data_IF_138258270959
#
_entry.id   IF_138258270959
#
_cell.length_a   1.000
_cell.length_b   1.000
_cell.length_c   1.000
_cell.angle_alpha   90.00
_cell.angle_beta   90.00
_cell.angle_gamma   90.00
#
_symmetry.space_group_name_H-M   'P 1'
#
loop_
_entity.id
_entity.type
_entity.pdbx_description
1 polymer ?
#
# COMPACT_ATOMS: atom_id res chain seq x y z
N UNK A 1 -0.73 7.99 2.78
CA UNK A 1 0.63 7.07 2.42
C UNK A 1 0.90 5.61 2.15
N UNK A 2 -0.72 5.10 2.48
CA UNK A 2 -0.79 3.39 1.60
C UNK A 2 -0.28 2.75 2.10
N UNK A 3 0.80 2.61 3.17
CA UNK A 3 1.10 1.65 3.77
C UNK A 3 0.37 0.57 4.29
N UNK A 4 0.78 -0.67 4.48
CA UNK A 4 -0.02 -1.47 5.16
C UNK A 4 0.75 -2.65 5.87
N UNK A 5 0.17 -2.73 7.17
CA UNK A 5 0.93 -4.51 7.71
C UNK A 5 0.39 -5.50 7.85
N UNK A 6 1.05 -6.47 7.09
CA UNK A 6 0.20 -7.88 7.03
C UNK A 6 0.79 -9.02 8.40
N UNK A 7 0.83 -10.00 8.07
CA UNK A 7 0.75 -11.15 8.98
C UNK A 7 2.51 -10.97 9.55
N UNK A 8 3.73 -10.43 8.72
CA UNK A 8 4.89 -10.42 9.07
C UNK A 8 5.86 -10.91 8.06
N UNK A 9 4.83 -12.28 7.08
CA UNK A 9 5.76 -12.88 6.27
C UNK A 9 6.55 -12.46 5.00
N UNK A 10 6.17 -10.97 4.83
CA UNK A 10 6.88 -10.19 3.92
C UNK A 10 6.24 -10.77 2.26
N UNK A 11 5.44 -11.80 2.38
CA UNK A 11 4.93 -12.66 1.19
C UNK A 11 4.56 -11.74 0.06
N UNK A 12 3.80 -10.87 0.25
CA UNK A 12 3.38 -9.24 -0.46
C UNK A 12 4.26 -8.71 -1.07
N UNK A 13 5.04 -8.21 -0.45
CA UNK A 13 6.06 -7.22 -0.43
C UNK A 13 7.22 -8.39 -1.37
N UNK A 14 7.23 -9.36 -1.44
CA UNK A 14 7.99 -10.30 -2.46
C UNK A 14 7.18 -9.88 -4.06
N UNK A 15 5.99 -10.61 -3.56
CA UNK A 15 5.49 -10.88 -5.02
C UNK A 15 5.24 -9.25 -5.75
N UNK A 16 5.05 -8.49 -5.13
CA UNK A 16 4.80 -7.25 -5.68
C UNK A 16 5.85 -6.40 -6.01
N UNK A 17 7.06 -6.84 -5.53
CA UNK A 17 8.57 -6.25 -6.18
C UNK A 17 8.81 -7.07 -7.19
N UNK A 18 8.55 -8.09 -7.98
CA UNK A 18 8.72 -8.94 -8.95
C UNK A 18 7.51 -8.31 -10.12
N UNK A 19 6.36 -7.64 -9.75
CA UNK A 19 5.36 -7.11 -10.60
C UNK A 19 5.15 -5.98 -9.97
N UNK A 20 5.90 -5.09 -10.48
CA UNK A 20 5.56 -3.45 -10.14
C UNK A 20 4.68 -2.50 -10.75
N UNK A 21 4.09 -2.85 -11.99
CA UNK A 21 3.33 -2.78 -13.27
C UNK A 21 1.65 -2.65 -12.69
N UNK A 22 1.69 -3.92 -11.89
CA UNK A 22 0.33 -4.03 -10.90
C UNK A 22 -0.02 -3.07 -10.36
N UNK A 23 -1.59 -2.68 -10.53
CA UNK A 23 -2.72 -1.80 -9.39
C UNK A 23 -2.50 -2.64 -8.07
N UNK A 24 -2.15 -2.10 -6.71
CA UNK A 24 -2.50 -2.19 -6.20
C UNK A 24 -3.37 -1.53 -5.36
N UNK A 25 -4.51 -2.20 -4.68
CA UNK A 25 -5.68 -1.92 -4.13
C UNK A 25 -6.24 -2.48 -2.94
N UNK A 26 -6.00 -1.87 -1.96
CA UNK A 26 -5.81 -2.69 -0.28
C UNK A 26 -7.66 -2.42 0.10
N UNK A 27 -8.08 -3.90 0.51
CA UNK A 27 -9.52 -3.31 0.89
C UNK A 27 -9.60 -3.69 2.60
N UNK A 28 -9.42 -2.62 3.34
CA UNK A 28 -9.87 -2.58 4.83
C UNK A 28 -11.11 -2.17 5.19
N UNK A 29 -11.31 -1.79 6.59
CA UNK A 29 -12.62 -1.31 7.47
C UNK A 29 -11.89 -0.29 7.83
N UNK A 30 -12.52 0.97 8.04
CA UNK A 30 -11.84 2.44 8.30
C UNK A 30 -11.32 2.48 9.89
N UNK A 31 -11.87 1.32 10.64
CA UNK A 31 -11.38 1.33 12.22
C UNK A 31 -9.84 0.54 12.18
N UNK A 32 -9.37 -0.08 10.52
CA UNK A 32 -7.83 -0.07 10.83
C UNK A 32 -7.02 0.85 10.11
N UNK A 33 -7.28 2.08 10.14
CA UNK A 33 -6.70 3.10 9.54
C UNK A 33 -6.09 3.59 10.91
N UNK A 34 -4.85 4.14 10.68
CA UNK A 34 -3.66 4.80 11.85
C UNK A 34 -2.99 5.65 11.71
N UNK A 35 -2.96 7.04 11.83
CA UNK A 35 -1.79 7.80 11.40
C UNK A 35 -0.36 7.69 11.39
N UNK A 36 0.38 6.98 12.14
CA UNK A 36 1.38 6.28 12.17
C UNK A 36 1.73 4.93 12.32
N UNK A 37 1.93 4.15 10.86
CA UNK A 37 1.96 2.89 10.41
C UNK A 37 3.87 3.00 10.23
N UNK A 38 4.04 2.09 11.36
CA UNK A 38 5.61 1.59 11.25
C UNK A 38 5.56 1.21 9.81
N UNK A 39 6.21 1.67 8.72
CA UNK A 39 6.89 0.92 7.54
C UNK A 39 8.44 0.92 7.09
N UNK A 40 8.80 -0.35 6.83
CA UNK A 40 10.07 -0.25 6.43
C UNK A 40 10.03 0.34 4.83
N UNK A 41 11.90 -0.02 4.53
CA UNK A 41 12.14 0.85 3.19
C UNK A 41 11.58 0.11 2.55
N UNK A 42 11.27 -1.63 2.33
CA UNK A 42 11.09 -2.45 1.57
C UNK A 42 9.23 -2.66 1.88
N UNK A 43 8.92 -2.38 2.19
CA UNK A 43 7.58 -2.22 2.47
C UNK A 43 7.01 -1.38 1.02
N UNK A 44 5.77 -2.19 0.33
CA UNK A 44 5.71 -1.27 -1.14
C UNK A 44 3.87 -1.13 -0.88
N UNK A 45 4.08 0.26 -1.07
CA UNK A 45 2.91 0.91 -0.74
C UNK A 45 1.48 0.67 -1.73
N UNK A 46 0.55 0.81 -1.34
CA UNK A 46 -0.55 0.23 -2.18
C UNK A 46 -0.65 2.40 -3.15
N UNK A 47 -1.71 2.02 -4.18
CA UNK A 47 -2.30 2.69 -5.11
C UNK A 47 -3.23 3.49 -4.25
N UNK A 48 -4.26 3.19 -3.71
CA UNK A 48 -5.44 3.35 -3.03
C UNK A 48 -6.02 2.36 -2.37
N UNK A 49 -6.66 2.49 -1.18
CA UNK A 49 -7.36 1.29 0.22
C UNK A 49 -8.81 1.73 -0.23
N UNK A 50 -9.66 0.64 -0.01
CA UNK A 50 -10.82 1.00 -0.30
C UNK A 50 -11.33 0.67 1.13
N UNK A 51 -11.81 1.34 1.72
CA UNK A 51 -13.28 1.14 3.16
C UNK A 51 -14.51 1.46 2.76
N UNK A 52 -14.74 1.34 3.95
CA UNK A 52 -17.11 1.73 4.04
C UNK A 52 -16.88 2.90 4.16
N UNK A 53 -15.90 4.01 4.52
CA UNK A 53 -15.96 5.83 4.54
C UNK A 53 -15.73 5.83 3.08
N UNK A 54 -15.53 5.25 2.26
CA UNK A 54 -14.52 5.70 1.02
C UNK A 54 -13.01 5.32 0.48
N UNK A 55 -12.46 5.97 -0.17
CA UNK A 55 -11.15 6.03 -1.14
C UNK A 55 -10.34 6.54 -0.62
N UNK A 56 -8.98 6.00 -0.17
CA UNK A 56 -8.11 6.67 -0.03
C UNK A 56 -6.79 6.69 -1.29
N UNK A 57 -6.52 7.34 -1.85
CA UNK A 57 -5.34 7.60 -2.62
C UNK A 57 -4.09 7.64 -2.13
N UNK A 58 -3.14 6.89 -2.54
CA UNK A 58 -1.99 7.27 -2.13
C UNK A 58 -1.09 8.20 -2.67
N UNK A 59 -0.72 9.00 -2.93
CA UNK A 59 0.25 10.18 -3.65
C UNK A 59 0.88 9.14 -4.23
N UNK A 60 1.33 9.49 -5.27
CA UNK A 60 2.30 8.63 -5.86
C UNK A 60 3.04 9.95 -7.05
N UNK A 61 4.24 10.26 -6.35
CA UNK A 61 5.06 10.92 -7.52
C UNK A 61 5.48 10.12 -8.60
N UNK A 62 4.96 10.62 -9.61
CA UNK A 62 5.64 10.48 -11.11
C UNK A 62 7.12 10.61 -10.77
N UNK A 63 7.47 9.07 -10.82
CA UNK A 63 9.11 9.31 -11.32
C UNK A 63 8.96 7.86 -12.87
N UNK A 64 8.13 8.33 -13.91
CA UNK A 64 8.69 8.06 -14.71
C UNK A 64 8.78 8.98 -15.81
N UNK A 65 10.12 9.92 -15.84
CA UNK A 65 10.76 10.30 -17.04
C UNK A 65 12.06 9.68 -17.06
N UNK A 66 12.02 8.87 -18.18
CA UNK A 66 13.12 8.57 -18.80
C UNK A 66 12.87 6.56 -18.90
#
# INVERSE_FOLDING_TARGET
>A
DGGRIGYGAGYYDRFLSQNRKLRKIGIAFACQEIKNLPVDENDIRMDCIITENGIVFSHRMNTDEN
#
